data_IF_735694930450
#
_entry.id   IF_735694930450
#
_cell.length_a   1.000
_cell.length_b   1.000
_cell.length_c   1.000
_cell.angle_alpha   90.00
_cell.angle_beta   90.00
_cell.angle_gamma   90.00
#
_symmetry.space_group_name_H-M   'P 1'
#
loop_
_entity.id
_entity.type
_entity.pdbx_description
1 polymer ?
#
# COMPACT_ATOMS: atom_id res chain seq x y z
N UNK A 1 12.19 22.08 -4.65
CA UNK A 1 11.40 20.70 -4.86
C UNK A 1 12.00 20.01 -6.35
N UNK A 2 11.94 20.87 -7.56
CA UNK A 2 12.12 20.36 -9.11
C UNK A 2 13.68 20.30 -8.62
N UNK A 3 14.16 21.33 -8.00
CA UNK A 3 16.39 20.97 -8.43
C UNK A 3 16.14 18.98 -8.11
N UNK A 4 15.46 18.75 -6.84
CA UNK A 4 15.87 17.64 -6.00
C UNK A 4 15.14 16.28 -7.17
N UNK A 5 14.00 16.78 -7.66
CA UNK A 5 13.45 16.27 -8.90
C UNK A 5 14.37 16.03 -10.07
N UNK A 6 15.16 16.90 -10.50
CA UNK A 6 16.30 16.68 -11.83
C UNK A 6 17.39 15.81 -11.26
N UNK A 7 18.06 16.32 -9.96
CA UNK A 7 19.45 15.43 -9.37
C UNK A 7 18.82 13.93 -9.49
N UNK A 8 17.38 13.34 -9.04
CA UNK A 8 17.24 12.55 -9.01
C UNK A 8 16.97 11.65 -10.20
N UNK A 9 16.08 12.54 -11.18
CA UNK A 9 16.32 11.96 -12.68
C UNK A 9 17.10 11.51 -13.52
N UNK A 10 18.47 12.65 -13.05
CA UNK A 10 19.89 12.48 -13.59
C UNK A 10 20.49 11.24 -12.74
N UNK A 11 20.47 10.74 -11.86
CA UNK A 11 21.28 9.68 -10.83
C UNK A 11 20.41 8.61 -11.05
N UNK A 12 19.20 8.49 -11.23
CA UNK A 12 18.38 7.21 -11.63
C UNK A 12 18.91 6.61 -13.33
N UNK A 13 18.99 7.80 -13.59
CA UNK A 13 19.06 7.57 -15.70
C UNK A 13 20.48 6.81 -15.66
N UNK A 14 21.66 7.25 -14.62
CA UNK A 14 22.55 6.75 -14.64
C UNK A 14 22.95 5.54 -14.22
N UNK A 15 22.40 5.57 -12.72
CA UNK A 15 21.79 3.84 -12.20
C UNK A 15 21.73 3.17 -12.87
N UNK A 16 20.90 2.90 -14.10
CA UNK A 16 20.16 2.35 -14.51
C UNK A 16 21.44 1.83 -16.08
N UNK A 17 21.79 2.65 -16.29
CA UNK A 17 22.97 2.93 -17.34
C UNK A 17 23.94 2.31 -17.16
N UNK A 18 24.89 2.52 -15.94
CA UNK A 18 26.03 2.00 -15.18
C UNK A 18 26.09 1.19 -13.90
N UNK A 19 24.64 1.32 -13.60
CA UNK A 19 24.21 0.42 -12.17
C UNK A 19 25.61 0.64 -10.70
N UNK A 20 26.16 2.20 -11.50
CA UNK A 20 26.83 2.68 -9.90
C UNK A 20 26.23 3.76 -9.25
N UNK A 21 26.86 4.19 -8.48
CA UNK A 21 26.09 5.26 -7.55
C UNK A 21 24.95 5.61 -7.08
N UNK A 22 24.67 3.97 -6.92
CA UNK A 22 23.32 3.58 -5.95
C UNK A 22 23.16 4.24 -4.62
N UNK A 23 24.48 4.22 -3.52
CA UNK A 23 24.50 4.90 -2.38
C UNK A 23 24.19 6.05 -2.23
N UNK A 24 24.62 6.88 -3.79
CA UNK A 24 24.27 7.85 -3.74
C UNK A 24 22.97 8.85 -3.94
N UNK A 25 22.10 7.98 -5.43
CA UNK A 25 21.19 8.41 -5.31
C UNK A 25 20.15 8.16 -3.90
N UNK A 26 20.21 6.76 -3.63
CA UNK A 26 19.61 6.71 -2.36
C UNK A 26 19.49 7.34 -1.34
N UNK A 27 21.15 8.29 -0.88
CA UNK A 27 21.20 9.45 -0.35
C UNK A 27 20.28 10.45 -0.61
N UNK A 28 20.24 11.13 -1.77
CA UNK A 28 19.81 11.84 -2.44
C UNK A 28 18.34 11.86 -2.48
N UNK A 29 17.89 10.94 -2.19
CA UNK A 29 16.45 10.63 -2.40
C UNK A 29 16.03 10.64 -0.75
N UNK A 30 16.78 9.70 -0.01
CA UNK A 30 16.30 10.20 1.62
C UNK A 30 16.06 11.46 2.35
N UNK A 31 17.22 12.30 1.23
CA UNK A 31 17.52 14.05 1.56
C UNK A 31 15.66 14.39 1.28
N UNK A 32 15.58 14.58 -0.23
CA UNK A 32 14.61 14.71 -0.93
C UNK A 32 13.49 14.41 -0.29
N UNK A 33 13.39 13.13 0.25
CA UNK A 33 11.97 12.67 1.32
C UNK A 33 11.85 13.23 2.57
N UNK A 34 12.93 13.16 3.09
CA UNK A 34 12.78 14.40 4.44
C UNK A 34 12.46 15.65 4.69
N UNK A 35 12.70 16.25 3.66
CA UNK A 35 12.34 17.35 2.90
C UNK A 35 10.96 17.80 1.96
N UNK A 36 10.62 17.18 1.37
CA UNK A 36 9.48 16.91 0.50
C UNK A 36 9.17 15.66 0.53
N UNK A 37 7.77 15.13 1.97
CA UNK A 37 8.00 13.91 1.88
C UNK A 37 6.58 13.76 0.99
N UNK A 38 5.91 14.66 0.37
CA UNK A 38 4.67 14.22 -0.44
C UNK A 38 5.49 14.81 -1.72
N UNK A 39 6.88 14.88 -2.45
CA UNK A 39 7.39 14.35 -3.98
C UNK A 39 6.75 13.37 -4.70
N UNK A 40 5.76 13.26 -5.32
CA UNK A 40 5.14 11.64 -5.94
C UNK A 40 6.22 11.40 -6.39
N UNK A 41 6.90 12.12 -7.01
CA UNK A 41 8.06 11.61 -8.37
C UNK A 41 9.17 11.04 -7.55
N UNK A 42 9.79 11.54 -6.33
CA UNK A 42 10.57 11.04 -5.19
C UNK A 42 9.99 9.80 -4.60
N UNK A 43 8.78 9.82 -4.48
CA UNK A 43 8.24 8.30 -4.07
C UNK A 43 8.02 7.45 -4.79
N UNK A 44 7.72 7.41 -6.63
CA UNK A 44 8.11 6.35 -7.08
C UNK A 44 9.22 5.93 -7.34
N UNK A 45 10.58 6.67 -7.38
CA UNK A 45 11.53 6.58 -7.53
C UNK A 45 11.97 5.78 -6.74
N UNK A 46 11.34 5.80 -4.92
CA UNK A 46 11.50 5.33 -3.87
C UNK A 46 10.88 3.93 -4.14
N UNK A 47 9.70 3.66 -4.02
CA UNK A 47 9.29 2.84 -4.65
C UNK A 47 9.65 1.41 -5.24
N UNK A 48 10.03 2.22 -6.54
CA UNK A 48 10.94 1.21 -7.60
C UNK A 48 12.16 0.22 -6.70
N UNK A 49 13.15 1.50 -6.15
CA UNK A 49 14.50 0.80 -5.87
C UNK A 49 14.11 -0.30 -4.86
N UNK A 50 13.16 0.00 -4.07
CA UNK A 50 12.34 -0.54 -2.35
C UNK A 50 11.98 -1.83 -3.20
N UNK A 51 11.34 -2.28 -4.28
CA UNK A 51 10.63 -3.25 -5.10
C UNK A 51 11.94 -4.67 -5.54
N UNK A 52 13.07 -3.61 -5.79
CA UNK A 52 13.90 -4.99 -6.38
C UNK A 52 15.33 -4.73 -5.38
N UNK A 53 15.56 -4.04 -4.29
CA UNK A 53 16.51 -3.85 -3.50
C UNK A 53 15.85 -4.33 -2.18
N UNK A 54 15.89 -5.55 -1.14
CA UNK A 54 15.31 -5.27 0.22
C UNK A 54 16.44 -4.85 1.01
N UNK A 55 16.67 -3.72 0.67
CA UNK A 55 18.12 -3.35 1.68
C UNK A 55 18.09 -2.01 2.23
N UNK A 56 16.75 -1.29 1.85
CA UNK A 56 16.57 -0.20 2.74
C UNK A 56 15.90 -0.51 3.99
N UNK A 57 16.64 -0.81 5.23
CA UNK A 57 16.63 -0.76 6.00
C UNK A 57 16.23 0.96 6.57
N UNK A 58 15.06 1.03 6.87
CA UNK A 58 14.68 2.21 7.04
C UNK A 58 15.37 2.18 8.91
N UNK A 59 16.32 3.36 8.78
CA UNK A 59 16.67 3.53 10.42
C UNK A 59 15.14 4.03 11.08
N UNK A 60 14.39 2.99 11.22
CA UNK A 60 13.65 3.69 12.07
C UNK A 60 13.69 3.88 13.20
N UNK A 61 14.87 5.13 13.69
CA UNK A 61 14.89 5.59 14.91
C UNK A 61 14.28 6.67 15.51
N UNK A 62 14.01 8.10 14.19
CA UNK A 62 13.67 8.77 14.43
C UNK A 62 12.69 9.80 13.44
N UNK A 63 11.98 9.07 12.32
CA UNK A 63 11.18 9.83 11.21
C UNK A 63 10.19 9.59 11.58
N UNK A 64 8.66 9.37 11.63
CA UNK A 64 7.60 9.54 11.63
C UNK A 64 7.32 8.82 9.93
N UNK A 65 6.45 7.53 9.82
CA UNK A 65 6.28 7.22 8.89
C UNK A 65 4.80 8.09 8.23
N UNK A 66 5.01 8.93 7.14
CA UNK A 66 4.31 9.66 6.58
C UNK A 66 3.51 9.07 5.51
N UNK A 67 1.75 9.32 5.45
CA UNK A 67 0.78 8.63 4.53
C UNK A 67 1.79 8.01 3.25
N UNK A 68 1.79 8.81 2.53
CA UNK A 68 1.99 8.89 1.03
C UNK A 68 3.43 7.93 0.77
N UNK A 69 4.10 8.04 2.16
CA UNK A 69 5.48 7.36 2.14
C UNK A 69 4.99 5.05 2.34
N UNK A 70 3.88 5.67 3.86
CA UNK A 70 3.06 4.07 3.71
C UNK A 70 3.22 3.22 2.51
N UNK A 71 2.17 3.93 1.61
CA UNK A 71 1.74 3.68 1.02
C UNK A 71 2.15 3.41 -0.32
N UNK A 72 3.74 4.18 -1.00
CA UNK A 72 4.69 3.64 -1.63
C UNK A 72 5.36 2.20 -1.17
N UNK A 73 5.61 2.16 0.36
CA UNK A 73 5.90 1.00 0.36
C UNK A 73 5.28 -0.22 0.58
N UNK A 74 4.10 0.45 1.05
CA UNK A 74 2.86 -1.38 0.66
C UNK A 74 2.68 -1.41 -0.99
N UNK A 75 3.19 -0.13 -2.11
CA UNK A 75 3.21 -0.91 -3.74
C UNK A 75 4.55 -1.58 -3.83
N UNK A 76 5.50 -0.91 -3.20
CA UNK A 76 6.99 -1.81 -3.47
C UNK A 76 6.81 -3.04 -3.02
N UNK A 77 6.64 -3.43 -1.91
CA UNK A 77 6.65 -4.63 -1.28
C UNK A 77 5.51 -5.71 -2.21
N UNK A 78 4.30 -5.39 -2.17
CA UNK A 78 4.20 -6.11 -3.19
C UNK A 78 4.35 -6.19 -4.83
N UNK A 79 4.86 -5.12 -5.35
CA UNK A 79 6.04 -5.21 -6.57
C UNK A 79 6.93 -6.33 -6.46
N UNK A 80 7.69 -6.45 -4.99
CA UNK A 80 8.87 -7.04 -5.15
C UNK A 80 8.03 -9.06 -5.25
N UNK A 81 7.25 -8.72 -3.98
CA UNK A 81 6.33 -10.36 -4.19
C UNK A 81 5.86 -11.00 -5.38
N UNK A 82 5.45 -9.93 -5.84
CA UNK A 82 5.13 -10.19 -7.79
C UNK A 82 6.46 -10.71 -8.27
N UNK A 83 7.83 -10.18 -8.05
CA UNK A 83 8.74 -10.56 -8.41
C UNK A 83 9.71 -11.52 -8.37
N UNK A 84 9.57 -11.93 -6.77
CA UNK A 84 9.95 -13.61 -5.94
C UNK A 84 9.05 -14.11 -6.63
N UNK A 85 7.48 -14.14 -6.64
CA UNK A 85 7.01 -15.46 -7.50
C UNK A 85 7.26 -15.50 -9.05
N UNK A 86 7.64 -14.96 -9.51
CA UNK A 86 8.25 -14.80 -10.89
C UNK A 86 9.29 -15.63 -11.00
N UNK A 87 10.19 -15.27 -9.77
CA UNK A 87 11.78 -16.25 -10.16
C UNK A 87 11.60 -17.12 -9.17
N UNK A 88 10.38 -18.05 -9.07
CA UNK A 88 9.97 -19.40 -8.17
C UNK A 88 10.98 -19.37 -6.50
N UNK A 89 10.98 -18.35 -6.16
CA UNK A 89 11.08 -18.13 -5.07
C UNK A 89 10.36 -18.39 -3.71
N UNK A 90 9.75 -19.47 -3.36
CA UNK A 90 8.51 -19.91 -2.63
C UNK A 90 9.05 -19.09 -0.88
N UNK A 91 10.36 -19.50 -0.69
CA UNK A 91 10.67 -19.24 1.06
C UNK A 91 11.12 -17.86 1.15
N UNK A 92 11.48 -16.77 0.22
CA UNK A 92 11.76 -15.57 -0.11
C UNK A 92 10.01 -14.73 -0.12
N UNK A 93 9.37 -15.02 -1.28
CA UNK A 93 7.91 -14.82 -1.30
C UNK A 93 7.17 -14.65 0.31
N UNK A 94 7.30 -15.99 0.46
CA UNK A 94 6.46 -16.18 1.86
C UNK A 94 7.01 -14.96 3.06
N UNK A 95 8.83 -15.00 3.04
CA UNK A 95 9.25 -14.08 4.46
C UNK A 95 8.68 -12.61 3.67
N UNK A 96 8.73 -12.38 2.43
CA UNK A 96 8.14 -10.79 2.35
C UNK A 96 6.81 -10.41 2.13
N UNK A 97 6.03 -11.57 2.02
CA UNK A 97 4.10 -11.73 2.45
C UNK A 97 3.71 -11.47 4.03
N UNK A 98 4.79 -12.30 4.90
CA UNK A 98 4.94 -12.09 6.30
C UNK A 98 5.40 -10.35 7.02
N UNK A 99 5.93 -10.61 5.80
CA UNK A 99 6.60 -8.69 6.64
C UNK A 99 5.78 -7.19 5.77
N UNK A 100 5.41 -7.72 5.15
CA UNK A 100 3.93 -6.75 4.85
C UNK A 100 2.85 -6.97 5.13
N UNK A 101 2.61 -7.89 5.37
CA UNK A 101 1.23 -7.96 6.48
C UNK A 101 1.44 -7.56 7.98
N UNK A 102 2.77 -7.89 8.49
CA UNK A 102 3.31 -6.75 9.50
C UNK A 102 3.68 -5.33 9.65
N UNK A 103 3.76 -5.05 8.29
CA UNK A 103 3.35 -3.90 8.28
C UNK A 103 2.26 -3.01 8.33
N UNK A 104 1.83 -3.61 7.38
CA UNK A 104 -0.19 -3.07 7.65
C UNK A 104 -0.44 -3.51 9.00
N UNK A 105 0.22 -4.00 9.91
CA UNK A 105 -0.69 -4.29 10.95
C UNK A 105 -0.18 -3.12 11.91
N UNK A 106 1.44 -2.40 11.75
CA UNK A 106 2.08 -1.37 12.07
C UNK A 106 1.08 -0.60 11.72
N UNK A 107 1.00 -0.19 10.42
CA UNK A 107 0.21 1.08 9.78
C UNK A 107 -0.84 1.49 10.66
N UNK A 108 -1.93 0.30 10.93
CA UNK A 108 -3.35 0.53 11.58
C UNK A 108 -3.52 0.78 12.54
N UNK A 109 -1.77 0.84 13.47
CA UNK A 109 -1.56 1.37 14.91
C UNK A 109 -1.10 3.21 14.88
N UNK A 110 -0.97 3.51 13.91
CA UNK A 110 -0.79 4.98 14.00
C UNK A 110 -2.17 5.45 13.48
N UNK A 111 -1.92 6.65 14.18
CA UNK A 111 -3.68 7.76 14.33
C UNK A 111 -3.34 8.34 13.16
N UNK A 112 -2.31 9.26 12.29
CA UNK A 112 -2.65 10.00 11.48
C UNK A 112 -2.28 8.69 9.71
N UNK A 113 -2.77 7.98 10.10
CA UNK A 113 -2.55 6.14 8.71
C UNK A 113 -3.89 5.98 8.92
N UNK A 114 -3.96 5.32 9.67
CA UNK A 114 -5.07 4.11 9.92
C UNK A 114 -6.50 4.62 9.35
N UNK A 115 -7.26 6.10 9.52
CA UNK A 115 -8.41 6.18 9.13
C UNK A 115 -7.87 6.61 7.10
N UNK A 116 -7.25 5.99 6.68
CA UNK A 116 -6.61 5.72 5.40
C UNK A 116 -7.72 4.80 4.83
N UNK A 117 -8.66 4.92 3.91
CA UNK A 117 -9.19 4.06 3.49
C UNK A 117 -8.30 2.62 2.36
N UNK A 118 -7.12 3.71 1.88
CA UNK A 118 -6.25 3.05 0.40
C UNK A 118 -5.51 2.12 1.35
N UNK A 119 -5.40 2.33 2.30
CA UNK A 119 -4.55 1.50 3.06
C UNK A 119 -4.82 -0.02 3.25
N UNK A 120 -6.18 0.48 3.64
CA UNK A 120 -7.32 -0.65 4.05
C UNK A 120 -7.25 -1.74 2.49
N UNK A 121 -7.86 -0.84 2.12
CA UNK A 121 -7.63 -1.66 0.48
C UNK A 121 -7.20 -2.33 0.16
N UNK A 122 -5.75 -2.05 0.25
CA UNK A 122 -4.46 -2.59 0.09
C UNK A 122 -3.85 -3.91 0.69
N UNK A 123 -4.67 -3.59 1.90
CA UNK A 123 -4.27 -4.84 3.05
C UNK A 123 -5.28 -5.90 2.17
N UNK A 124 -6.98 -5.80 2.20
CA UNK A 124 -7.48 -6.82 2.03
C UNK A 124 -7.34 -7.20 0.50
N UNK A 125 -6.93 -6.28 -0.25
CA UNK A 125 -6.44 -6.87 -1.86
C UNK A 125 -5.05 -8.14 -1.35
N UNK A 126 -4.36 -7.97 -0.72
CA UNK A 126 -3.45 -8.38 -0.28
C UNK A 126 -3.76 -9.77 -0.10
N UNK A 127 -4.50 -9.71 1.12
CA UNK A 127 -5.59 -11.28 1.74
C UNK A 127 -6.22 -12.19 0.47
N UNK A 128 -6.46 -11.17 -0.47
CA UNK A 128 -7.36 -11.91 -1.60
C UNK A 128 -6.54 -12.81 -2.54
N UNK A 129 -5.14 -12.30 -2.97
CA UNK A 129 -4.29 -12.22 -3.42
C UNK A 129 -3.79 -13.52 -3.18
N UNK A 130 -3.46 -13.44 -2.06
CA UNK A 130 -2.42 -14.46 -1.41
C UNK A 130 -3.50 -15.72 -0.36
N UNK A 131 -4.57 -15.35 -0.73
CA UNK A 131 -5.77 -16.82 -0.10
C UNK A 131 -5.43 -16.66 1.66
N UNK A 132 -5.60 -15.43 2.18
CA UNK A 132 -5.52 -15.83 3.41
C UNK A 132 -6.99 -14.55 4.17
N UNK A 133 -7.85 -15.06 3.41
CA UNK A 133 -8.99 -14.09 3.98
C UNK A 133 -9.39 -15.25 5.17
N UNK A 134 -9.47 -16.56 4.83
CA UNK A 134 -9.99 -17.39 6.06
C UNK A 134 -9.37 -16.95 7.16
N UNK A 135 -8.22 -17.12 7.37
CA UNK A 135 -7.33 -16.42 8.46
C UNK A 135 -7.21 -14.77 9.42
N UNK A 136 -7.32 -14.15 8.38
CA UNK A 136 -7.66 -12.75 9.00
C UNK A 136 -8.96 -11.86 8.27
N UNK A 137 -9.25 -12.49 7.86
CA UNK A 137 -10.52 -11.48 6.46
C UNK A 137 -11.10 -10.71 7.64
N UNK A 138 -11.77 -11.58 8.57
CA UNK A 138 -12.94 -11.13 9.88
C UNK A 138 -12.12 -9.63 10.66
N UNK A 139 -11.31 -10.45 11.17
CA UNK A 139 -10.38 -9.65 12.16
C UNK A 139 -10.53 -8.14 11.14
N UNK A 140 -9.87 -8.30 9.97
CA UNK A 140 -9.61 -6.81 9.01
C UNK A 140 -10.84 -6.20 8.49
N UNK A 141 -11.98 -7.18 8.28
CA UNK A 141 -13.23 -6.14 8.04
C UNK A 141 -13.81 -5.49 9.30
N UNK A 142 -13.37 -6.02 10.44
CA UNK A 142 -13.78 -5.67 11.81
C UNK A 142 -12.86 -4.06 12.48
N UNK A 143 -11.70 -3.82 11.54
CA UNK A 143 -10.38 -3.30 12.44
C UNK A 143 -11.02 -2.13 11.08
N UNK A 144 -11.40 -2.27 9.73
CA UNK A 144 -11.53 -0.96 8.81
C UNK A 144 -12.59 -0.54 8.23
N UNK A 145 -13.84 -1.55 9.12
CA UNK A 145 -15.29 -0.29 9.32
C UNK A 145 -14.63 0.30 10.55
N UNK A 146 -13.90 -0.05 11.50
CA UNK A 146 -13.91 0.74 12.76
C UNK A 146 -13.47 1.95 12.51
N UNK A 147 -12.15 1.90 11.99
CA UNK A 147 -11.23 3.34 11.24
C UNK A 147 -12.23 4.15 10.07
N UNK A 148 -12.85 3.36 9.00
CA UNK A 148 -12.97 4.02 7.86
C UNK A 148 -15.27 3.99 7.98
N UNK A 149 -16.05 4.03 8.66
CA UNK A 149 -17.27 3.68 9.05
C UNK A 149 -18.05 4.70 8.24
N UNK A 150 -17.75 5.63 7.35
CA UNK A 150 -17.99 6.70 6.45
C UNK A 150 -17.76 5.49 4.82
N UNK A 151 -16.95 4.90 4.59
CA UNK A 151 -16.14 4.75 3.58
C UNK A 151 -17.00 3.47 2.57
N UNK A 152 -18.00 3.54 2.23
CA UNK A 152 -18.59 2.68 1.40
C UNK A 152 -17.68 1.25 0.68
N UNK A 153 -16.87 1.48 -0.19
CA UNK A 153 -16.21 0.99 -0.81
C UNK A 153 -15.24 0.14 0.43
N UNK A 154 -14.81 0.05 1.65
CA UNK A 154 -14.46 -0.45 2.54
C UNK A 154 -14.95 -1.56 2.91
N UNK A 155 -16.67 -1.43 2.50
CA UNK A 155 -17.51 -2.40 3.16
C UNK A 155 -17.25 -3.42 2.04
N UNK A 156 -17.62 -2.83 0.71
CA UNK A 156 -17.75 -3.73 -0.27
C UNK A 156 -16.35 -4.46 -0.46
N UNK A 157 -15.29 -4.10 -0.33
CA UNK A 157 -13.65 -5.02 -0.27
C UNK A 157 -14.09 -5.85 0.69
N UNK A 158 -14.53 -5.57 2.24
CA UNK A 158 -14.85 -6.63 3.22
C UNK A 158 -15.89 -7.33 2.96
N UNK A 159 -16.05 -7.82 2.10
CA UNK A 159 -17.37 -8.29 2.08
C UNK A 159 -16.70 -9.50 1.08
N UNK A 160 -15.73 -9.65 0.07
CA UNK A 160 -14.94 -10.25 -0.93
C UNK A 160 -14.05 -10.91 0.36
N UNK A 161 -13.50 -10.39 1.53
CA UNK A 161 -12.53 -10.82 2.12
C UNK A 161 -13.15 -11.57 3.60
N UNK A 162 -14.48 -11.10 4.16
CA UNK A 162 -15.43 -11.81 4.92
C UNK A 162 -16.71 -12.51 4.69
N UNK A 163 -16.97 -12.97 3.35
CA UNK A 163 -18.14 -13.76 2.78
C UNK A 163 -19.04 -14.14 3.97
N UNK A 164 -18.19 -14.66 4.71
CA UNK A 164 -19.52 -15.30 5.84
C UNK A 164 -20.46 -14.07 6.71
N UNK A 165 -19.86 -12.74 6.50
CA UNK A 165 -20.39 -11.57 6.80
C UNK A 165 -20.90 -11.20 6.16
N UNK A 166 -21.32 -11.53 4.77
CA UNK A 166 -22.12 -10.15 3.92
C UNK A 166 -23.29 -9.80 4.02
N UNK A 167 -24.22 -10.56 4.97
CA UNK A 167 -25.58 -10.57 4.76
C UNK A 167 -25.66 -9.28 6.03
N UNK A 168 -24.55 -9.13 7.11
CA UNK A 168 -24.50 -7.97 8.15
C UNK A 168 -23.80 -7.26 7.69
N UNK A 169 -22.87 -7.27 6.37
CA UNK A 169 -22.64 -6.13 6.27
C UNK A 169 -23.49 -5.23 5.05
N UNK A 170 -24.40 -5.79 4.43
CA UNK A 170 -25.59 -5.16 3.62
C UNK A 170 -26.41 -4.86 4.44
N UNK A 171 -26.92 -5.02 5.51
CA UNK A 171 -27.44 -4.69 6.41
C UNK A 171 -27.02 -3.29 6.95
N UNK A 172 -25.78 -3.09 7.46
CA UNK A 172 -24.96 -2.11 7.73
C UNK A 172 -25.11 -0.92 6.74
N UNK A 173 -24.30 -1.05 5.53
CA UNK A 173 -24.32 -0.32 4.34
C UNK A 173 -25.85 0.31 4.31
N UNK A 174 -27.06 -0.37 4.41
CA UNK A 174 -27.96 -0.20 3.95
C UNK A 174 -28.74 0.96 5.56
N UNK A 175 -28.35 0.99 6.40
CA UNK A 175 -28.87 1.32 7.74
C UNK A 175 -28.05 2.35 7.87
N UNK A 176 -26.57 2.28 7.40
CA UNK A 176 -25.42 3.93 7.26
C UNK A 176 -26.09 5.25 6.30
N UNK A 177 -26.69 4.65 5.40
CA UNK A 177 -27.18 4.85 4.05
C UNK A 177 -26.08 5.17 3.19
N UNK A 178 -25.06 4.47 3.68
CA UNK A 178 -23.73 4.93 2.34
C UNK A 178 -23.37 4.79 1.04
N UNK A 179 -24.33 5.57 0.40
CA UNK A 179 -24.73 5.75 -1.02
C UNK A 179 -24.03 6.04 -1.45
N UNK A 180 -23.60 5.55 -2.67
CA UNK A 180 -22.85 6.18 -3.88
C UNK A 180 -23.91 7.30 -4.32
N UNK A 181 -22.53 8.38 -4.66
CA UNK A 181 -23.60 9.62 -5.68
C UNK A 181 -23.83 9.52 -7.07
N UNK A 182 -23.70 7.88 -7.36
CA UNK A 182 -23.40 7.14 -8.47
C UNK A 182 -24.65 6.02 -8.38
N UNK A 183 -25.30 6.16 -8.97
CA UNK A 183 -26.53 4.92 -9.41
C UNK A 183 -26.48 4.01 -10.12
N UNK A 184 -26.98 2.44 -10.13
CA UNK A 184 -26.91 1.43 -10.44
C UNK A 184 -26.83 2.06 -12.41
N UNK A 185 -27.86 2.82 -12.52
CA UNK A 185 -27.44 3.14 -13.82
C UNK A 185 -26.46 4.02 -14.79
N UNK A 186 -25.39 4.76 -13.36
CA UNK A 186 -24.52 5.22 -13.98
C UNK A 186 -23.25 4.13 -14.32
N UNK A 187 -23.79 3.11 -13.15
CA UNK A 187 -22.36 2.27 -13.36
C UNK A 187 -22.48 1.36 -14.54
N UNK A 188 -23.59 1.41 -14.93
CA UNK A 188 -23.76 0.00 -15.98
C UNK A 188 -23.30 0.75 -17.44
N UNK A 189 -23.32 2.37 -17.27
CA UNK A 189 -22.70 3.01 -18.58
C UNK A 189 -21.05 2.86 -18.76
N UNK A 190 -20.58 2.68 -16.98
CA UNK A 190 -18.88 2.42 -16.92
C UNK A 190 -18.29 0.98 -17.54
N UNK A 191 -19.36 0.33 -17.46
CA UNK A 191 -19.17 -1.31 -17.35
C UNK A 191 -19.19 -1.20 -19.34
N UNK A 192 -19.84 -0.96 -19.85
CA UNK A 192 -19.99 -0.82 -21.10
C UNK A 192 -18.87 -0.64 -22.30
#
# INVERSE_FOLDING_TARGET
EMLYESQIAILQLHYERTRTLEAVLKETLSRALNIYPNNFYALSVFAVIESELPTWRFNSRNSEIKLWRAIAMCLAARRRIDLLMKLDHPYAVNAALNKLLSFHLTLSRIPSIRCCPLLWRLYMFLLREHNLCEKKGEEIYHESVTQCPWVRSIYIDAAEVAPQLLTQIQDLIREKELRLHVTPEELDILRG
#
